data_IF_767334109047
#
_entry.id   IF_767334109047
#
_cell.length_a   1.000
_cell.length_b   1.000
_cell.length_c   1.000
_cell.angle_alpha   90.00
_cell.angle_beta   90.00
_cell.angle_gamma   90.00
#
_symmetry.space_group_name_H-M   'P 1'
#
loop_
_entity.id
_entity.type
_entity.pdbx_description
1 polymer ?
#
# COMPACT_ATOMS: atom_id res chain seq x y z
N UNK A 1 45.81 -11.33 50.57
CA UNK A 1 45.08 -10.46 49.14
C UNK A 1 44.10 -11.40 48.60
N UNK A 2 42.80 -11.35 48.12
CA UNK A 2 41.73 -11.89 47.86
C UNK A 2 41.46 -10.69 46.46
N UNK A 3 41.31 -11.64 45.38
CA UNK A 3 41.48 -11.15 43.88
C UNK A 3 40.32 -11.04 43.66
N UNK A 4 39.27 -9.95 43.66
CA UNK A 4 37.86 -10.46 43.53
C UNK A 4 38.03 -10.29 41.62
N UNK A 5 37.53 -11.35 40.67
CA UNK A 5 37.29 -11.28 39.10
C UNK A 5 35.60 -10.78 39.26
N UNK A 6 36.35 -9.38 38.62
CA UNK A 6 34.91 -9.03 37.75
C UNK A 6 34.58 -9.43 36.81
N UNK A 7 33.43 -10.75 36.57
CA UNK A 7 32.46 -11.11 35.29
C UNK A 7 31.56 -10.32 34.99
N UNK A 8 32.30 -9.37 33.70
CA UNK A 8 31.35 -8.21 32.49
C UNK A 8 30.45 -9.23 31.93
N UNK A 9 29.52 -9.68 32.43
CA UNK A 9 28.19 -9.98 31.32
C UNK A 9 28.14 -9.45 30.11
N UNK A 10 28.48 -9.60 28.82
CA UNK A 10 28.14 -8.89 28.02
C UNK A 10 26.59 -9.70 27.75
N UNK A 11 25.54 -9.18 28.19
CA UNK A 11 24.09 -9.03 27.30
C UNK A 11 23.87 -8.63 25.76
N UNK A 12 24.18 -9.91 24.92
CA UNK A 12 23.96 -9.90 23.56
C UNK A 12 22.89 -9.42 23.71
N UNK A 13 21.65 -8.57 23.50
CA UNK A 13 20.74 -7.66 23.09
C UNK A 13 20.29 -7.74 21.86
N UNK A 14 19.98 -9.71 21.54
CA UNK A 14 19.22 -9.94 20.04
C UNK A 14 18.54 -8.98 19.55
N UNK A 15 18.41 -8.18 18.70
CA UNK A 15 17.63 -7.42 18.04
C UNK A 15 16.64 -8.47 17.38
N UNK A 16 16.35 -8.44 17.83
CA UNK A 16 15.09 -10.05 17.21
C UNK A 16 14.74 -8.72 15.96
N UNK A 17 13.78 -9.72 15.33
CA UNK A 17 12.97 -8.55 14.08
C UNK A 17 11.89 -8.70 14.90
N UNK A 18 11.62 -6.82 14.45
CA UNK A 18 10.21 -6.76 14.78
C UNK A 18 9.32 -7.19 14.67
N UNK A 19 8.57 -7.59 15.34
CA UNK A 19 6.79 -7.78 14.68
C UNK A 19 5.94 -6.98 13.84
N UNK A 20 5.27 -7.41 12.88
CA UNK A 20 4.16 -6.12 12.32
C UNK A 20 3.34 -5.70 13.72
N UNK A 21 2.93 -6.41 14.34
CA UNK A 21 2.28 -5.64 15.36
C UNK A 21 3.46 -4.54 16.56
N UNK A 22 4.31 -4.90 16.80
CA UNK A 22 5.28 -4.08 17.25
C UNK A 22 5.59 -2.97 15.89
N UNK A 23 5.56 -3.03 14.88
CA UNK A 23 5.95 -1.91 14.16
C UNK A 23 4.23 -1.18 13.81
N UNK A 24 3.58 -1.60 13.78
CA UNK A 24 1.92 -0.88 14.24
C UNK A 24 1.84 -0.23 15.16
N UNK A 25 2.27 -0.42 16.49
CA UNK A 25 2.23 0.77 17.57
C UNK A 25 3.52 1.18 17.75
N UNK A 26 4.88 1.55 17.05
CA UNK A 26 5.46 2.06 17.26
C UNK A 26 5.69 3.43 16.92
N UNK A 27 6.38 4.39 17.74
CA UNK A 27 6.31 5.53 17.74
C UNK A 27 6.14 6.89 16.62
N UNK A 28 7.29 5.84 15.68
CA UNK A 28 7.95 6.88 14.06
C UNK A 28 6.13 7.20 13.51
N UNK A 29 5.56 5.97 13.85
CA UNK A 29 4.02 6.40 13.20
C UNK A 29 3.75 7.35 13.53
N UNK A 30 2.58 8.22 12.65
CA UNK A 30 2.09 9.58 12.97
C UNK A 30 0.44 8.89 13.68
N UNK A 31 0.34 9.56 14.71
CA UNK A 31 -1.32 9.58 15.31
C UNK A 31 -2.36 9.71 14.22
N UNK A 32 -2.18 10.35 13.31
CA UNK A 32 -2.99 10.65 12.04
C UNK A 32 -3.08 9.50 11.06
N UNK A 33 -1.55 8.77 11.31
CA UNK A 33 -2.10 7.48 9.97
C UNK A 33 -2.53 6.60 11.03
N UNK A 34 -2.12 6.24 12.65
CA UNK A 34 -2.64 4.99 13.30
C UNK A 34 -3.81 5.22 13.79
N UNK A 35 -4.59 6.92 13.37
CA UNK A 35 -6.16 6.84 13.72
C UNK A 35 -6.86 6.68 12.32
N UNK A 36 -6.24 6.22 11.27
CA UNK A 36 -6.78 5.57 9.95
C UNK A 36 -6.63 3.76 10.15
N UNK A 37 -6.30 3.43 11.04
CA UNK A 37 -5.86 1.49 11.25
C UNK A 37 -7.12 1.09 11.14
N UNK A 38 -8.15 1.99 11.99
CA UNK A 38 -9.25 1.35 12.49
C UNK A 38 -10.40 1.15 10.76
N UNK A 39 -9.69 1.87 9.63
CA UNK A 39 -10.73 1.77 8.11
C UNK A 39 -9.78 0.80 7.46
N UNK A 40 -8.06 0.74 7.61
CA UNK A 40 -7.69 0.12 6.69
C UNK A 40 -6.88 -1.35 6.90
N UNK A 41 -7.11 -1.67 8.35
CA UNK A 41 -6.77 -3.15 9.48
C UNK A 41 -5.52 -3.72 8.87
N UNK A 42 -4.46 -3.04 9.18
CA UNK A 42 -3.05 -3.42 8.19
C UNK A 42 -2.73 -4.49 8.95
N UNK A 43 -2.96 -4.84 10.55
CA UNK A 43 -2.24 -6.13 10.25
C UNK A 43 -3.07 -7.76 9.48
N UNK A 44 -4.50 -7.09 10.04
CA UNK A 44 -5.36 -8.30 8.82
C UNK A 44 -4.79 -8.27 7.25
N UNK A 45 -4.86 -7.30 6.40
CA UNK A 45 -4.49 -6.87 5.24
C UNK A 45 -3.63 -7.67 4.97
N UNK A 46 -2.03 -7.27 5.62
CA UNK A 46 -0.99 -7.48 5.15
C UNK A 46 -0.69 -9.31 5.53
N UNK A 47 -1.08 -9.99 6.84
CA UNK A 47 -1.75 -11.42 7.15
C UNK A 47 -2.19 -11.91 5.93
N UNK A 48 -3.39 -11.53 5.77
CA UNK A 48 -4.15 -12.12 4.38
C UNK A 48 -3.05 -12.23 3.35
N UNK A 49 -2.24 -11.03 3.31
CA UNK A 49 -1.63 -11.25 1.95
C UNK A 49 -0.72 -12.09 2.22
N UNK A 50 -0.01 -12.16 3.65
CA UNK A 50 0.62 -13.62 3.97
C UNK A 50 2.09 -13.00 4.17
N UNK A 51 2.14 -11.53 4.07
CA UNK A 51 4.04 -10.96 4.25
C UNK A 51 4.53 -12.21 5.69
N UNK A 52 5.96 -11.86 4.99
CA UNK A 52 6.97 -12.45 6.05
C UNK A 52 8.04 -11.14 6.11
N UNK A 53 8.97 -10.58 7.20
CA UNK A 53 10.05 -9.89 7.47
C UNK A 53 11.15 -10.02 6.53
N UNK A 54 11.31 -11.52 5.61
CA UNK A 54 12.72 -11.60 5.05
C UNK A 54 12.09 -11.73 3.56
N UNK A 55 11.24 -11.32 3.15
CA UNK A 55 10.72 -11.20 2.17
C UNK A 55 11.20 -9.84 1.24
N UNK A 56 11.45 -10.02 -0.06
CA UNK A 56 11.58 -8.74 -1.13
C UNK A 56 9.99 -8.19 -1.41
N UNK A 57 9.41 -7.46 -1.18
CA UNK A 57 8.22 -6.79 -1.04
C UNK A 57 8.55 -5.51 -2.20
N UNK A 58 7.65 -5.10 -3.09
CA UNK A 58 7.58 -3.98 -3.74
C UNK A 58 6.12 -3.40 -3.51
N UNK A 59 5.92 -1.91 -3.00
CA UNK A 59 4.70 -1.40 -3.37
C UNK A 59 5.18 -0.19 -4.36
N UNK A 60 3.39 -0.45 -4.47
CA UNK A 60 3.28 0.40 -5.87
C UNK A 60 2.64 1.81 -5.52
N UNK A 61 3.82 2.84 -5.96
CA UNK A 61 3.16 4.49 -5.56
C UNK A 61 2.29 4.48 -4.35
N UNK A 62 3.46 4.61 -3.37
CA UNK A 62 3.27 4.40 -1.75
C UNK A 62 2.50 5.77 -1.34
N UNK A 63 2.58 6.80 -2.40
CA UNK A 63 1.62 8.15 -1.93
C UNK A 63 2.22 8.78 -1.25
N UNK A 64 1.36 9.20 0.26
CA UNK A 64 1.70 9.64 1.11
C UNK A 64 2.18 8.87 2.26
N UNK A 65 2.74 7.58 1.64
CA UNK A 65 3.43 6.58 2.56
C UNK A 65 2.99 6.38 3.54
N UNK A 66 1.71 6.18 3.60
CA UNK A 66 0.58 5.44 4.82
C UNK A 66 0.96 3.74 4.70
N UNK A 67 0.97 2.92 4.19
CA UNK A 67 2.10 1.40 4.24
C UNK A 67 3.29 1.09 4.09
N UNK A 68 4.22 1.93 3.58
CA UNK A 68 5.38 2.40 3.76
C UNK A 68 6.16 2.76 4.87
N UNK A 69 5.40 3.56 5.97
CA UNK A 69 6.09 3.44 7.25
C UNK A 69 5.82 2.33 8.60
N UNK A 70 4.89 1.06 7.53
CA UNK A 70 4.76 -0.30 8.40
C UNK A 70 5.73 -1.29 7.09
N UNK A 71 5.81 -1.04 6.17
CA UNK A 71 6.32 -2.45 5.52
C UNK A 71 8.18 -1.72 5.80
N UNK A 72 8.45 -0.66 5.41
CA UNK A 72 9.90 -0.78 4.99
C UNK A 72 10.34 -0.62 6.91
N UNK A 73 10.14 -0.29 7.66
CA UNK A 73 10.80 -1.11 8.95
C UNK A 73 9.98 -2.32 9.43
N UNK A 74 9.71 -3.02 8.96
CA UNK A 74 9.07 -4.38 9.03
C UNK A 74 10.40 -5.19 8.34
N UNK A 75 10.53 -5.03 7.36
CA UNK A 75 11.34 -5.55 6.24
C UNK A 75 12.45 -5.18 6.47
N UNK A 76 13.57 -4.39 7.01
CA UNK A 76 14.68 -3.52 6.99
C UNK A 76 16.11 -4.30 6.92
N UNK A 77 15.42 -5.51 8.67
CA UNK A 77 16.22 -6.60 9.27
C UNK A 77 16.62 -7.51 8.41
N UNK A 78 15.89 -7.81 7.28
CA UNK A 78 15.62 -9.36 7.25
C UNK A 78 15.51 -9.25 5.53
N UNK A 79 14.69 -8.77 4.98
CA UNK A 79 14.07 -8.82 3.78
C UNK A 79 14.27 -7.34 2.81
N UNK A 80 13.66 -7.20 2.36
CA UNK A 80 14.05 -5.74 1.23
C UNK A 80 12.44 -5.22 0.78
N UNK A 81 12.44 -3.83 1.36
CA UNK A 81 11.58 -3.18 1.34
C UNK A 81 12.28 -2.08 -0.10
N UNK A 82 11.16 -1.82 -1.10
CA UNK A 82 11.34 -1.56 -3.02
C UNK A 82 10.53 -1.03 -2.83
N UNK A 83 10.33 0.33 -3.31
CA UNK A 83 9.27 1.69 -3.40
C UNK A 83 9.12 1.92 -4.98
N UNK A 84 8.11 1.54 -5.86
CA UNK A 84 7.87 1.61 -7.17
C UNK A 84 6.99 3.21 -7.06
N UNK A 85 7.77 4.35 -7.61
CA UNK A 85 7.54 5.59 -7.48
C UNK A 85 7.67 6.40 -9.11
N UNK A 86 6.89 7.31 -9.30
CA UNK A 86 7.06 7.90 -10.40
C UNK A 86 8.53 8.53 -10.55
N UNK A 87 8.41 8.76 -12.05
CA UNK A 87 10.19 9.37 -12.26
C UNK A 87 10.54 10.85 -12.40
N UNK A 88 11.66 10.84 -11.58
CA UNK A 88 12.41 12.37 -11.54
C UNK A 88 11.52 13.53 -12.85
N UNK A 89 11.90 13.11 -13.45
CA UNK A 89 11.72 13.39 -14.91
C UNK A 89 10.74 13.60 -15.91
N UNK A 90 9.61 12.88 -15.21
CA UNK A 90 8.22 12.74 -15.34
C UNK A 90 8.00 14.22 -16.34
N UNK A 91 7.45 14.40 -17.36
CA UNK A 91 6.63 15.71 -17.90
C UNK A 91 5.79 16.09 -16.98
N UNK A 92 4.71 15.29 -16.36
CA UNK A 92 4.01 15.77 -15.59
C UNK A 92 4.31 16.44 -13.77
N UNK A 93 4.05 17.71 -13.91
CA UNK A 93 4.79 18.48 -12.26
C UNK A 93 4.35 17.37 -11.08
N UNK A 94 2.90 17.10 -11.02
CA UNK A 94 2.31 16.54 -10.28
C UNK A 94 3.17 15.17 -9.71
N UNK A 95 3.97 14.19 -10.54
CA UNK A 95 4.68 13.11 -10.77
C UNK A 95 5.86 13.63 -10.15
N UNK A 96 6.65 14.45 -10.36
CA UNK A 96 7.75 15.06 -10.29
C UNK A 96 7.86 15.18 -8.83
N UNK A 97 6.49 16.20 -8.96
CA UNK A 97 6.47 16.56 -7.43
C UNK A 97 6.05 15.04 -5.70
N UNK A 98 5.42 14.45 -6.39
CA UNK A 98 5.24 12.82 -5.88
C UNK A 98 6.86 12.22 -5.30
N UNK A 99 7.21 12.16 -6.83
CA UNK A 99 8.92 11.35 -6.51
C UNK A 99 9.31 12.67 -5.39
N UNK A 100 9.93 13.54 -5.87
CA UNK A 100 10.71 14.64 -4.75
C UNK A 100 10.26 14.38 -3.49
N UNK A 101 8.62 14.26 -3.07
CA UNK A 101 7.89 13.93 -1.77
C UNK A 101 8.34 12.64 -1.12
N UNK A 102 8.55 11.85 -2.04
CA UNK A 102 9.08 10.29 -1.43
C UNK A 102 10.40 9.99 -1.32
N UNK A 103 11.31 10.87 -2.25
CA UNK A 103 12.87 10.49 -1.58
C UNK A 103 12.69 11.17 -0.49
N UNK A 104 12.27 12.50 -0.04
CA UNK A 104 12.29 13.26 1.02
C UNK A 104 11.85 12.44 2.30
N UNK A 105 10.93 11.44 1.72
CA UNK A 105 10.17 11.05 3.19
C UNK A 105 11.38 10.16 3.51
N UNK A 106 11.98 8.87 2.76
CA UNK A 106 13.10 7.98 2.40
C UNK A 106 13.93 8.69 3.54
N UNK A 107 14.36 9.82 3.30
CA UNK A 107 16.07 10.22 3.40
C UNK A 107 15.50 10.56 5.06
N UNK A 108 14.40 11.42 5.35
CA UNK A 108 13.83 12.12 6.61
C UNK A 108 13.52 10.63 7.86
N UNK A 109 13.77 9.42 7.02
CA UNK A 109 13.27 8.39 7.61
C UNK A 109 14.19 7.60 7.90
N UNK A 110 15.38 7.23 7.20
CA UNK A 110 16.62 6.90 6.95
C UNK A 110 16.49 5.68 8.25
N UNK A 111 16.89 6.55 9.55
CA UNK A 111 17.07 5.46 10.65
C UNK A 111 15.88 4.37 10.77
N UNK A 112 14.40 4.87 10.57
CA UNK A 112 13.64 3.62 10.58
C UNK A 112 13.48 2.89 9.45
N UNK A 113 12.95 3.26 8.23
CA UNK A 113 13.05 2.47 6.95
C UNK A 113 14.06 1.74 6.67
N UNK A 114 15.72 2.23 6.77
CA UNK A 114 16.31 1.52 6.32
C UNK A 114 16.94 1.81 5.25
N UNK A 115 17.23 1.12 4.17
CA UNK A 115 17.54 1.05 2.85
C UNK A 115 16.73 1.03 1.69
N UNK A 116 15.74 1.29 1.84
CA UNK A 116 14.43 1.04 0.66
C UNK A 116 15.03 1.21 -1.26
N UNK A 117 15.13 0.36 -1.46
CA UNK A 117 15.31 0.53 -2.92
C UNK A 117 14.23 1.31 -4.01
N UNK A 118 14.67 1.95 -4.72
CA UNK A 118 13.93 2.87 -5.26
C UNK A 118 13.99 2.51 -6.76
N UNK A 119 13.12 2.25 -7.62
CA UNK A 119 12.52 1.81 -8.63
C UNK A 119 11.49 2.74 -9.27
N UNK A 120 11.16 2.44 -11.02
CA UNK A 120 10.60 3.53 -11.90
C UNK A 120 9.23 2.98 -11.32
N UNK A 121 7.75 3.53 -11.67
CA UNK A 121 6.53 2.93 -11.95
C UNK A 121 6.79 3.21 -12.74
N UNK A 122 7.18 2.85 -14.10
CA UNK A 122 7.52 2.37 -15.67
C UNK A 122 7.86 1.52 -16.22
N UNK A 123 7.44 0.79 -17.54
CA UNK A 123 8.28 -0.38 -17.99
C UNK A 123 7.70 -1.57 -17.35
N UNK A 124 8.12 -3.05 -17.82
CA UNK A 124 7.61 -3.89 -18.00
C UNK A 124 7.87 -4.81 -16.89
N UNK A 125 8.51 -4.15 -15.88
CA UNK A 125 9.38 -4.87 -14.14
C UNK A 125 9.22 -3.73 -13.10
N UNK A 126 9.38 -3.62 -12.25
CA UNK A 126 9.92 -3.22 -11.07
C UNK A 126 10.60 -3.51 -10.15
N UNK A 127 11.76 -3.12 -11.02
CA UNK A 127 13.22 -3.54 -10.50
C UNK A 127 13.43 -4.47 -11.21
N UNK A 128 13.78 -5.61 -10.70
CA UNK A 128 14.68 -6.81 -11.50
C UNK A 128 13.02 -7.92 -12.19
N UNK A 129 13.33 -8.54 -12.83
CA UNK A 129 12.32 -9.69 -13.10
C UNK A 129 12.60 -11.02 -12.01
N UNK A 130 11.08 -11.47 -11.94
CA UNK A 130 11.91 -12.49 -10.69
C UNK A 130 12.20 -12.54 -9.22
N UNK A 131 12.06 -11.15 -9.08
CA UNK A 131 12.87 -10.84 -8.01
C UNK A 131 12.11 -10.50 -6.65
N UNK A 132 10.98 -9.87 -7.01
CA UNK A 132 9.78 -10.07 -5.59
C UNK A 132 9.44 -11.12 -5.30
N UNK A 133 9.11 -10.91 -3.68
CA UNK A 133 8.03 -12.38 -3.44
C UNK A 133 6.83 -11.82 -2.79
N UNK A 134 6.47 -10.51 -2.95
CA UNK A 134 5.06 -10.03 -3.20
C UNK A 134 5.64 -8.53 -3.66
N UNK A 135 4.05 -8.21 -4.45
CA UNK A 135 3.90 -6.90 -5.24
C UNK A 135 2.49 -6.19 -4.25
N UNK A 136 2.58 -5.41 -3.51
CA UNK A 136 1.64 -4.63 -3.06
C UNK A 136 0.98 -3.50 -3.94
N UNK A 137 -0.35 -3.01 -3.98
CA UNK A 137 -1.06 -1.63 -4.71
C UNK A 137 -2.00 -1.47 -3.43
N UNK A 138 -2.08 -0.21 -3.18
CA UNK A 138 -2.99 -0.21 -2.40
C UNK A 138 -4.01 1.35 -3.21
N UNK A 139 -4.88 1.46 -3.14
CA UNK A 139 -5.89 2.39 -4.19
C UNK A 139 -5.08 3.24 -4.91
N UNK A 140 -4.46 2.43 -6.01
CA UNK A 140 -4.07 2.77 -6.94
C UNK A 140 -4.61 2.03 -8.43
N UNK A 141 -5.31 1.05 -8.38
CA UNK A 141 -5.98 0.20 -9.83
C UNK A 141 -6.64 1.45 -10.64
N UNK A 142 -7.58 2.71 -9.76
CA UNK A 142 -8.21 3.09 -10.54
C UNK A 142 -7.97 4.40 -11.48
N UNK A 143 -6.65 4.21 -11.08
CA UNK A 143 -5.48 5.24 -12.24
C UNK A 143 -4.92 4.60 -13.14
N UNK A 144 -4.97 3.70 -13.31
CA UNK A 144 -4.45 2.24 -14.42
C UNK A 144 -5.49 2.20 -15.36
N UNK A 145 -6.99 1.98 -15.13
CA UNK A 145 -8.38 1.25 -15.83
C UNK A 145 -7.87 2.27 -17.22
N UNK A 146 -8.19 1.37 -18.03
CA UNK A 146 -8.73 1.82 -19.66
C UNK A 146 -7.33 2.81 -19.87
N UNK A 147 -6.53 2.65 -19.66
CA UNK A 147 -5.02 2.91 -19.71
C UNK A 147 -4.37 2.47 -20.21
N UNK A 148 -3.53 1.79 -18.59
CA UNK A 148 -2.13 1.21 -18.82
C UNK A 148 -2.01 0.03 -17.85
N UNK A 149 -3.37 -0.62 -17.99
CA UNK A 149 -4.05 -2.21 -17.26
C UNK A 149 -3.01 -2.87 -16.96
N UNK A 150 -3.38 -3.74 -18.00
CA UNK A 150 -2.33 -4.31 -18.64
C UNK A 150 -1.45 -4.50 -18.81
N UNK A 151 -0.85 -3.21 -18.81
CA UNK A 151 0.79 -3.35 -18.56
C UNK A 151 1.29 -3.19 -17.44
N UNK A 152 0.46 -2.59 -16.41
CA UNK A 152 0.85 -2.62 -14.95
C UNK A 152 0.67 -4.18 -14.64
N UNK A 153 -0.45 -4.68 -14.89
CA UNK A 153 -1.00 -6.55 -14.24
C UNK A 153 0.86 -7.29 -14.90
N UNK A 154 1.16 -7.04 -16.50
CA UNK A 154 1.98 -7.37 -16.75
C UNK A 154 3.33 -7.47 -16.24
N UNK A 155 3.78 -5.48 -15.38
CA UNK A 155 4.94 -5.83 -14.79
C UNK A 155 4.65 -6.31 -13.74
N UNK A 156 3.62 -6.13 -13.05
CA UNK A 156 3.53 -7.10 -11.63
C UNK A 156 3.73 -8.41 -11.75
N UNK A 157 3.24 -9.13 -12.95
CA UNK A 157 3.62 -10.34 -13.19
C UNK A 157 5.26 -11.21 -13.59
N UNK A 158 5.91 -9.89 -14.08
CA UNK A 158 7.18 -10.09 -14.57
C UNK A 158 8.01 -9.95 -13.49
N UNK A 159 7.85 -9.07 -12.31
CA UNK A 159 8.65 -8.72 -11.39
C UNK A 159 8.58 -9.96 -10.32
N UNK A 160 7.22 -9.96 -10.40
CA UNK A 160 7.33 -11.55 -9.14
C UNK A 160 8.73 -12.86 -9.07
N UNK A 161 8.26 -13.15 -8.29
CA UNK A 161 8.90 -14.95 -8.63
C UNK A 161 8.09 -15.82 -9.34
N UNK A 162 8.25 -17.12 -9.51
CA UNK A 162 7.27 -18.09 -9.33
C UNK A 162 6.90 -18.56 -7.99
N UNK A 163 5.39 -18.24 -7.42
CA UNK A 163 4.78 -18.81 -6.10
C UNK A 163 4.38 -17.44 -5.75
N UNK A 164 4.97 -15.94 -6.04
CA UNK A 164 5.11 -14.94 -5.83
C UNK A 164 3.55 -14.40 -6.05
N UNK A 165 3.82 -13.47 -4.76
CA UNK A 165 1.91 -12.91 -4.20
C UNK A 165 1.91 -11.48 -4.93
N UNK A 166 0.68 -10.90 -5.61
CA UNK A 166 0.38 -9.95 -5.79
C UNK A 166 -0.94 -9.78 -4.64
N UNK A 167 -0.66 -9.00 -3.85
CA UNK A 167 -2.19 -7.92 -2.62
C UNK A 167 -2.32 -6.99 -3.78
N UNK A 168 -3.63 -7.13 -3.60
CA UNK A 168 -4.49 -5.43 -4.00
C UNK A 168 -5.34 -5.17 -3.25
N UNK A 169 -6.16 -4.21 -2.52
CA UNK A 169 -6.88 -3.35 -2.06
C UNK A 169 -7.09 -2.02 -2.34
N UNK A 170 -8.37 -2.23 -3.86
CA UNK A 170 -9.00 -0.82 -4.19
C UNK A 170 -9.99 -0.39 -3.69
N UNK A 171 -10.99 0.26 -4.21
CA UNK A 171 -12.00 0.75 -3.74
C UNK A 171 -13.29 -0.03 -4.75
N UNK A 172 -14.22 -0.69 -4.01
CA UNK A 172 -15.18 -1.09 -4.61
C UNK A 172 -16.36 -0.87 -5.32
N UNK A 173 -16.40 -0.86 -6.82
CA UNK A 173 -18.15 -0.82 -7.16
C UNK A 173 -18.90 -1.33 -7.48
N UNK A 174 -20.27 -0.92 -7.14
CA UNK A 174 -21.18 -2.13 -7.12
C UNK A 174 -22.02 -2.61 -8.19
N UNK A 175 -20.98 -2.13 -9.76
CA UNK A 175 -21.48 -2.24 -10.86
C UNK A 175 -20.86 -2.79 -11.77
N UNK A 176 -20.38 -3.00 -12.59
CA UNK A 176 -19.31 -3.57 -13.52
C UNK A 176 -18.75 -1.78 -14.47
N UNK A 177 -19.21 -0.99 -14.20
CA UNK A 177 -18.56 0.22 -14.38
C UNK A 177 -17.59 0.81 -13.43
N UNK A 178 -16.84 1.15 -13.98
CA UNK A 178 -15.79 1.75 -12.79
C UNK A 178 -15.96 3.40 -13.27
N UNK A 179 -15.98 3.88 -12.15
CA UNK A 179 -17.02 4.96 -11.70
C UNK A 179 -16.42 5.93 -10.48
N UNK A 180 -15.83 7.47 -10.81
CA UNK A 180 -15.28 7.97 -10.14
C UNK A 180 -14.60 7.61 -8.79
N UNK A 181 -13.37 6.73 -9.42
CA UNK A 181 -12.49 5.87 -8.44
C UNK A 181 -12.88 4.63 -7.77
N UNK A 182 -14.35 4.57 -7.89
CA UNK A 182 -14.70 3.06 -7.60
C UNK A 182 -14.43 1.70 -8.95
N UNK A 183 -13.91 0.51 -8.81
CA UNK A 183 -13.66 -0.31 -9.88
C UNK A 183 -14.20 -1.56 -9.58
N UNK A 184 -14.93 -2.22 -10.65
CA UNK A 184 -15.11 -3.32 -10.94
C UNK A 184 -14.04 -4.63 -10.17
N UNK A 185 -14.66 -5.18 -8.91
CA UNK A 185 -13.90 -5.97 -8.37
C UNK A 185 -13.47 -7.80 -9.40
N UNK A 186 -15.28 -7.94 -10.21
CA UNK A 186 -14.69 -9.35 -10.57
C UNK A 186 -13.97 -9.15 -12.45
N UNK A 187 -14.29 -7.72 -12.83
CA UNK A 187 -13.42 -6.97 -13.46
C UNK A 187 -11.56 -7.42 -13.49
N UNK A 188 -11.34 -6.86 -12.85
CA UNK A 188 -9.88 -6.92 -12.33
C UNK A 188 -9.52 -8.43 -11.98
N UNK A 189 -10.26 -9.31 -11.20
CA UNK A 189 -10.07 -10.56 -10.96
C UNK A 189 -9.67 -11.40 -12.78
N UNK A 190 -10.80 -10.91 -13.67
CA UNK A 190 -10.45 -11.69 -15.08
C UNK A 190 -9.22 -11.20 -15.43
N UNK A 191 -9.12 -9.98 -15.62
CA UNK A 191 -7.79 -9.45 -16.27
C UNK A 191 -6.54 -9.63 -15.85
N UNK A 192 -6.59 -10.04 -14.58
CA UNK A 192 -5.18 -10.52 -13.33
C UNK A 192 -5.05 -11.73 -14.19
N UNK A 193 -6.12 -12.82 -14.31
CA UNK A 193 -6.13 -14.17 -14.62
C UNK A 193 -5.88 -14.12 -16.20
N UNK A 194 -6.16 -13.80 -17.17
CA UNK A 194 -5.76 -13.20 -18.25
C UNK A 194 -4.36 -13.00 -18.55
N UNK A 195 -3.61 -12.52 -17.11
CA UNK A 195 -2.09 -12.08 -17.35
C UNK A 195 -1.36 -13.26 -17.12
N UNK A 196 -1.97 -14.04 -16.40
CA UNK A 196 -1.31 -15.36 -16.12
C UNK A 196 -1.14 -15.94 -14.65
N UNK A 197 -1.94 -14.60 -13.77
CA UNK A 197 -2.46 -14.97 -12.43
C UNK A 197 -3.47 -16.04 -12.11
N UNK A 198 -2.86 -16.75 -10.84
CA UNK A 198 -4.26 -17.73 -10.13
C UNK A 198 -4.70 -16.77 -9.35
N UNK A 199 -5.59 -16.74 -9.30
CA UNK A 199 -6.82 -15.92 -8.21
C UNK A 199 -6.86 -16.81 -6.90
N UNK A 200 -6.57 -16.55 -5.70
CA UNK A 200 -6.36 -17.19 -4.62
C UNK A 200 -8.03 -17.43 -3.78
N UNK A 201 -8.30 -15.42 -3.86
CA UNK A 201 -9.54 -15.26 -2.72
C UNK A 201 -9.33 -13.96 -2.42
N UNK A 202 -10.57 -13.66 -2.09
CA UNK A 202 -11.06 -12.21 -1.39
C UNK A 202 -11.21 -11.76 0.03
N UNK A 203 -10.93 -10.94 0.52
CA UNK A 203 -11.00 -10.69 1.99
C UNK A 203 -12.26 -9.19 2.10
N UNK A 204 -13.23 -9.41 2.75
CA UNK A 204 -13.77 -8.48 3.56
C UNK A 204 -13.27 -7.77 4.58
N UNK A 205 -12.03 -7.72 4.73
CA UNK A 205 -11.69 -6.73 6.16
C UNK A 205 -11.37 -5.20 5.77
N UNK A 206 -11.37 -4.88 4.30
CA UNK A 206 -11.24 -3.91 4.26
C UNK A 206 -12.71 -3.28 3.49
N UNK A 207 -13.84 -4.03 3.85
CA UNK A 207 -15.04 -3.91 3.70
C UNK A 207 -15.76 -2.15 4.43
N UNK A 208 -16.72 -1.63 3.47
CA UNK A 208 -17.31 -0.89 4.51
C UNK A 208 -18.54 -0.37 4.44
N UNK A 209 -19.89 -1.17 4.21
CA UNK A 209 -21.07 -1.28 4.26
C UNK A 209 -21.95 0.60 4.43
N UNK A 210 -21.61 1.19 4.83
CA UNK A 210 -21.73 2.95 5.37
C UNK A 210 -21.21 3.77 3.81
N UNK A 211 -20.49 3.34 3.07
CA UNK A 211 -20.16 3.74 1.96
C UNK A 211 -21.19 3.60 0.82
N UNK A 212 -21.89 4.10 0.50
CA UNK A 212 -23.19 4.78 -0.64
C UNK A 212 -23.01 4.61 -2.29
N UNK A 213 -21.53 5.04 -2.21
CA UNK A 213 -21.35 5.41 -3.43
C UNK A 213 -21.64 5.97 -4.53
N UNK A 214 -22.37 6.90 -4.19
CA UNK A 214 -23.48 7.87 -4.80
C UNK A 214 -23.11 9.58 -4.48
N UNK A 215 -21.78 9.58 -3.93
CA UNK A 215 -20.87 10.96 -4.09
C UNK A 215 -20.85 11.52 -5.22
N UNK A 216 -21.02 12.99 -5.31
CA UNK A 216 -20.75 13.79 -6.47
C UNK A 216 -19.65 13.65 -7.04
N UNK A 217 -18.35 14.09 -6.45
CA UNK A 217 -17.06 13.51 -6.12
C UNK A 217 -16.31 11.99 -6.01
N UNK A 218 -17.19 11.10 -5.83
CA UNK A 218 -16.72 9.67 -5.86
C UNK A 218 -15.92 9.51 -4.26
N UNK A 219 -14.99 8.46 -4.47
CA UNK A 219 -13.72 8.32 -3.52
C UNK A 219 -13.22 9.44 -2.35
N UNK A 220 -13.04 10.59 -3.32
CA UNK A 220 -12.59 11.52 -3.17
C UNK A 220 -13.39 12.75 -1.92
N UNK A 221 -14.63 12.68 -2.15
CA UNK A 221 -15.39 13.03 -0.92
C UNK A 221 -15.22 12.54 0.17
N UNK A 222 -14.79 11.17 0.28
CA UNK A 222 -14.67 10.52 1.84
C UNK A 222 -13.47 10.75 2.26
N UNK A 223 -13.26 10.79 3.39
CA UNK A 223 -11.60 10.46 4.14
C UNK A 223 -10.99 9.90 3.47
N UNK A 224 -9.41 10.05 3.42
CA UNK A 224 -8.80 11.25 3.81
C UNK A 224 -8.87 12.13 3.53
N UNK A 225 -9.50 12.31 2.04
CA UNK A 225 -9.47 13.69 0.98
C UNK A 225 -10.09 14.63 1.33
N UNK A 226 -11.54 14.48 1.75
CA UNK A 226 -12.70 14.94 1.99
C UNK A 226 -13.09 16.32 1.08
N UNK A 227 -12.70 16.34 -0.37
CA UNK A 227 -12.63 16.95 -1.20
C UNK A 227 -13.81 17.76 -1.39
N UNK A 228 -14.06 18.94 -2.23
CA UNK A 228 -15.43 19.83 -2.11
C UNK A 228 -15.53 19.04 -3.93
N UNK A 229 -15.03 18.37 -4.84
CA UNK A 229 -15.56 18.05 -5.43
C UNK A 229 -16.84 17.88 -5.91
N UNK A 230 -17.26 18.47 -6.75
CA UNK A 230 -19.09 18.27 -6.98
C UNK A 230 -19.99 18.82 -6.02
N UNK A 231 -19.69 19.21 -5.23
CA UNK A 231 -20.08 19.62 -4.16
C UNK A 231 -20.84 21.56 -4.24
N UNK A 232 -21.91 21.77 -3.76
CA UNK A 232 -22.50 23.13 -3.66
C UNK A 232 -21.63 23.51 -2.64
N UNK A 233 -21.04 24.63 -2.69
CA UNK A 233 -20.62 25.83 -2.12
C UNK A 233 -21.24 25.99 -0.53
N UNK A 234 -22.68 26.57 -0.29
CA UNK A 234 -23.42 26.24 1.01
C UNK A 234 -23.57 24.76 1.68
N UNK A 235 -23.12 23.75 0.67
CA UNK A 235 -23.62 22.45 1.60
C UNK A 235 -22.11 21.89 1.96
N UNK A 236 -20.75 22.32 1.74
CA UNK A 236 -19.54 21.66 1.88
C UNK A 236 -19.35 21.33 3.43
N UNK A 237 -19.84 22.28 4.37
CA UNK A 237 -19.20 22.12 5.72
C UNK A 237 -20.18 21.07 6.24
N UNK A 238 -21.47 20.66 5.63
CA UNK A 238 -22.39 19.69 6.02
C UNK A 238 -22.12 18.17 5.58
N UNK A 239 -21.71 18.52 4.10
CA UNK A 239 -20.96 17.40 3.15
C UNK A 239 -20.56 16.46 3.87
N UNK A 240 -19.06 17.33 4.35
CA UNK A 240 -17.58 16.90 5.10
C UNK A 240 -17.90 16.24 6.66
N UNK A 241 -18.91 16.66 7.27
CA UNK A 241 -19.50 16.45 8.76
C UNK A 241 -20.15 15.07 8.60
N UNK A 242 -21.22 14.80 7.77
CA UNK A 242 -21.38 13.64 6.96
C UNK A 242 -20.48 12.65 6.59
N UNK A 243 -19.51 12.73 5.28
CA UNK A 243 -19.14 11.79 5.06
C UNK A 243 -18.01 11.21 6.63
N UNK A 244 -17.28 12.27 7.20
CA UNK A 244 -16.59 12.03 8.50
C UNK A 244 -17.48 10.34 8.77
N UNK A 245 -18.56 10.76 9.12
CA UNK A 245 -18.99 9.75 9.95
C UNK A 245 -19.79 8.38 8.97
N UNK A 246 -19.25 8.50 7.59
CA UNK A 246 -19.28 7.15 6.93
C UNK A 246 -17.62 6.43 6.98
N UNK A 247 -16.66 7.52 7.23
CA UNK A 247 -15.50 7.38 6.87
C UNK A 247 -14.88 6.76 5.37
N UNK A 248 -13.59 6.01 5.88
CA UNK A 248 -13.03 5.66 4.43
C UNK A 248 -13.72 4.51 3.64
N UNK A 249 -13.55 4.95 2.23
CA UNK A 249 -14.48 3.97 1.03
C UNK A 249 -14.67 2.91 1.42
N UNK A 250 -15.58 1.60 1.00
CA UNK A 250 -15.62 0.35 0.86
C UNK A 250 -14.46 -0.03 -0.38
N UNK A 251 -14.10 -1.06 0.12
CA UNK A 251 -12.65 -1.73 -0.87
C UNK A 251 -12.70 -3.24 -0.53
N UNK A 252 -12.30 -3.53 -1.72
CA UNK A 252 -12.15 -5.51 -2.20
C UNK A 252 -10.32 -5.06 -1.81
N UNK A 253 -10.44 -6.08 -1.08
CA UNK A 253 -9.03 -6.76 -0.95
C UNK A 253 -8.58 -8.26 -1.65
N UNK A 254 -7.87 -8.23 -2.65
CA UNK A 254 -7.49 -9.17 -3.84
C UNK A 254 -6.59 -10.39 -3.40
N UNK A 255 -6.36 -11.02 -3.06
CA UNK A 255 -5.05 -12.07 -3.23
C UNK A 255 -4.67 -12.99 -4.92
N UNK A 256 -3.45 -12.62 -5.25
CA UNK A 256 -2.94 -13.55 -6.81
C UNK A 256 -2.22 -14.05 -6.53
N UNK A 257 -1.40 -15.11 -7.03
CA UNK A 257 -0.48 -15.96 -6.99
C UNK A 257 0.02 -15.96 -7.91
N UNK A 258 1.40 -15.53 -8.63
CA UNK A 258 2.17 -15.96 -10.01
C UNK A 258 2.62 -17.67 -10.28
N UNK A 259 1.90 -18.62 -10.75
CA UNK A 259 2.29 -19.83 -10.82
C UNK A 259 3.24 -20.69 -10.67
#
# INVERSE_FOLDING_TARGET
MKKFTLYIGLMLVSLGAQSLEDVLKSDHRSDKNKARDVYRNPLETLNFFGIKNNMTVVELNPGGGWYQEILAPYLKNKGQYVTATYDADSDSEYRRNSYKAEMKRLKDNKKVYGEPLVVRLSGDVYGEKESADMVLSFRNYHNWIGKSEFEKLRAIYNTLKPGGVFGITDHRSDTIEDKKGYTCEPCLIRDAEAIGFRYIGASQINANPRDTKDYPGGVWNLPPTLSERGLDKKSIKKMQKKYKLIGESDRYTLKFVKP
#
